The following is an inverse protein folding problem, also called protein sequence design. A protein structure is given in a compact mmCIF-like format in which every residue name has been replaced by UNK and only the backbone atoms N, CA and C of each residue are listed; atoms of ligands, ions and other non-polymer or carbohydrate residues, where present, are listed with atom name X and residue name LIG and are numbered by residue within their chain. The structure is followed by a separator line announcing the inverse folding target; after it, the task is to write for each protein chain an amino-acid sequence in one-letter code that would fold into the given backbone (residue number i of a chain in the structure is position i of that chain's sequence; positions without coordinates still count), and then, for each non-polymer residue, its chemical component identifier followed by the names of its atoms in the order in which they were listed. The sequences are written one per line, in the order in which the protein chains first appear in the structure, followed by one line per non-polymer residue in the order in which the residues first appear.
data_IF_417109720644
#
_entry.id   IF_417109720644
#
_cell.length_a   1.000
_cell.length_b   1.000
_cell.length_c   1.000
_cell.angle_alpha   90.00
_cell.angle_beta   90.00
_cell.angle_gamma   90.00
#
_symmetry.space_group_name_H-M   'P 1'
#
loop_
_entity.id
_entity.type
_entity.pdbx_description
1 polymer ?
#
# COMPACT_ATOMS: atom_id res chain seq x y z
N UNK A 1 19.13 13.02 5.79
CA UNK A 1 17.78 12.02 5.28
C UNK A 1 18.15 10.55 5.84
N UNK A 2 17.35 9.93 6.61
CA UNK A 2 17.76 8.36 7.02
C UNK A 2 17.66 7.89 5.30
N UNK A 3 18.28 6.86 5.39
CA UNK A 3 18.46 6.10 4.14
C UNK A 3 17.99 4.28 4.61
N UNK A 4 17.63 3.68 3.86
CA UNK A 4 17.17 2.26 4.13
C UNK A 4 17.71 1.28 3.19
N UNK A 5 18.87 0.82 3.55
CA UNK A 5 19.43 0.06 2.82
C UNK A 5 18.49 -1.35 2.30
N UNK A 6 18.29 -1.55 1.18
CA UNK A 6 17.68 -3.20 0.95
C UNK A 6 18.45 -3.64 -0.72
N UNK A 7 18.60 -5.09 -0.98
CA UNK A 7 19.71 -5.10 -1.56
C UNK A 7 18.23 -6.17 -2.90
N UNK A 8 18.24 -5.37 -4.09
CA UNK A 8 17.44 -6.50 -5.04
C UNK A 8 18.27 -7.49 -5.65
N UNK A 9 17.90 -8.39 -6.31
CA UNK A 9 18.27 -9.59 -7.33
C UNK A 9 17.91 -8.83 -8.66
N UNK A 10 19.25 -9.07 -9.31
CA UNK A 10 19.04 -8.47 -10.90
C UNK A 10 17.64 -8.20 -11.55
N UNK A 11 17.13 -9.63 -11.66
CA UNK A 11 15.67 -9.63 -11.71
C UNK A 11 14.84 -8.65 -10.95
N UNK A 12 14.41 -8.68 -10.06
CA UNK A 12 13.73 -7.99 -9.30
C UNK A 12 14.22 -5.90 -10.04
N UNK A 13 15.16 -5.76 -10.15
CA UNK A 13 16.00 -4.70 -10.38
C UNK A 13 15.30 -4.36 -12.15
N UNK A 14 15.32 -5.33 -12.71
CA UNK A 14 14.78 -5.44 -14.25
C UNK A 14 13.11 -5.01 -13.85
N UNK A 15 12.30 -5.35 -13.10
CA UNK A 15 11.34 -5.36 -13.26
C UNK A 15 11.04 -4.14 -12.56
N UNK A 16 11.61 -3.63 -11.02
CA UNK A 16 11.54 -2.10 -11.50
C UNK A 16 11.63 -0.73 -11.94
N UNK A 17 12.71 -1.57 -13.02
CA UNK A 17 13.11 -0.35 -13.94
C UNK A 17 11.87 -0.38 -14.99
N UNK A 18 11.37 -1.34 -15.44
CA UNK A 18 10.27 -1.54 -16.59
C UNK A 18 9.52 -0.55 -15.93
N UNK A 19 9.32 -0.85 -14.48
CA UNK A 19 7.96 -0.29 -13.85
C UNK A 19 8.06 1.15 -13.96
N UNK A 20 9.35 1.88 -13.33
CA UNK A 20 9.45 2.97 -13.58
C UNK A 20 9.62 3.88 -14.57
N UNK A 21 9.97 3.31 -15.36
CA UNK A 21 10.09 3.91 -17.05
C UNK A 21 8.64 4.10 -18.17
N UNK A 22 7.72 2.62 -17.70
CA UNK A 22 6.36 3.01 -17.83
C UNK A 22 5.49 4.19 -17.12
N UNK A 23 5.87 4.48 -15.91
CA UNK A 23 5.93 5.61 -15.32
C UNK A 23 6.58 7.02 -15.16
N UNK A 24 7.31 7.16 -16.43
CA UNK A 24 8.05 8.21 -16.73
C UNK A 24 8.85 8.75 -15.49
N UNK A 25 9.15 7.80 -14.50
CA UNK A 25 9.36 8.33 -13.42
C UNK A 25 10.65 7.94 -13.01
N UNK A 26 11.87 8.36 -12.25
CA UNK A 26 12.82 7.44 -11.93
C UNK A 26 13.17 6.56 -10.56
N UNK A 27 13.56 5.85 -11.11
CA UNK A 27 14.02 4.45 -9.89
C UNK A 27 13.41 4.71 -8.62
N UNK A 28 13.96 5.83 -7.85
CA UNK A 28 14.13 5.85 -6.69
C UNK A 28 13.02 6.50 -6.32
N UNK A 29 12.20 7.31 -7.36
CA UNK A 29 11.23 7.93 -6.59
C UNK A 29 9.97 6.98 -7.08
N UNK A 30 9.94 5.86 -7.97
CA UNK A 30 9.11 5.21 -7.83
C UNK A 30 9.10 4.24 -6.90
N UNK A 31 10.39 3.50 -6.16
CA UNK A 31 9.91 2.52 -5.56
C UNK A 31 9.86 3.40 -4.06
N UNK A 32 10.05 4.64 -4.02
CA UNK A 32 9.63 5.46 -2.43
C UNK A 32 8.42 5.38 -2.82
N UNK A 33 7.58 5.73 -3.94
CA UNK A 33 6.21 6.28 -4.26
C UNK A 33 5.34 4.31 -3.71
N UNK A 34 6.12 3.64 -4.32
CA UNK A 34 5.10 2.21 -4.39
C UNK A 34 5.50 1.94 -2.46
N UNK A 35 6.40 1.78 -2.09
CA UNK A 35 6.52 2.03 -0.63
C UNK A 35 5.52 2.62 0.16
N UNK A 36 5.44 4.10 0.06
CA UNK A 36 4.55 4.75 0.58
C UNK A 36 3.04 4.29 0.38
N UNK A 37 2.50 4.04 -1.32
CA UNK A 37 0.94 3.26 -1.40
C UNK A 37 1.20 2.25 -1.08
N UNK A 38 1.76 0.81 -0.80
CA UNK A 38 1.59 0.05 -0.28
C UNK A 38 1.44 -0.09 1.28
N UNK A 39 2.33 1.10 2.05
CA UNK A 39 1.39 1.44 3.60
C UNK A 39 0.98 1.79 3.81
N UNK A 40 -0.08 2.94 2.85
CA UNK A 40 -1.05 3.75 2.90
C UNK A 40 -2.16 3.15 2.15
N UNK A 41 -2.57 1.74 1.49
CA UNK A 41 -2.96 0.62 1.01
C UNK A 41 -3.58 0.10 2.03
N UNK A 42 -2.33 -0.60 2.96
CA UNK A 42 -2.92 -1.13 4.08
C UNK A 42 -3.58 -0.64 5.38
N UNK A 43 -3.57 0.50 5.52
CA UNK A 43 -4.27 1.33 6.48
C UNK A 43 -5.71 1.37 5.69
N UNK A 44 -5.56 1.83 4.22
CA UNK A 44 -7.15 1.84 3.66
C UNK A 44 -7.85 0.58 3.89
N UNK A 45 -7.19 -0.51 3.83
CA UNK A 45 -7.87 -2.02 3.72
C UNK A 45 -7.99 -2.17 5.72
N UNK A 46 -7.53 -1.83 6.38
CA UNK A 46 -8.18 -1.85 7.58
C UNK A 46 -8.96 -0.85 8.04
N UNK A 47 -8.86 0.44 7.62
CA UNK A 47 -10.45 0.80 7.56
C UNK A 47 -11.64 0.88 6.73
N UNK A 48 -11.90 -0.05 5.82
CA UNK A 48 -12.76 -0.47 5.32
C UNK A 48 -13.02 -1.46 5.99
N UNK A 49 -12.47 -2.48 6.47
CA UNK A 49 -12.76 -3.47 7.07
C UNK A 49 -13.21 -2.90 8.87
N UNK A 50 -13.11 -2.22 8.94
CA UNK A 50 -13.67 -1.28 10.42
C UNK A 50 -14.50 -0.70 10.25
N UNK A 51 -14.59 -0.19 8.50
CA UNK A 51 -16.31 0.36 8.52
C UNK A 51 -17.42 -0.57 8.14
N UNK A 52 -16.66 -1.82 7.72
CA UNK A 52 -17.81 -3.10 7.60
C UNK A 52 -17.76 -3.61 8.99
N UNK A 53 -16.91 -4.00 10.03
CA UNK A 53 -17.54 -4.17 11.24
C UNK A 53 -18.00 -3.26 11.74
N UNK A 54 -18.00 -2.04 11.75
CA UNK A 54 -19.07 -0.84 12.91
C UNK A 54 -20.53 -0.95 12.13
N UNK A 55 -20.86 -0.94 10.67
CA UNK A 55 -22.02 -1.09 10.05
C UNK A 55 -22.37 -2.06 10.30
N UNK A 56 -21.75 -3.55 10.27
CA UNK A 56 -22.67 -4.93 11.10
C UNK A 56 -22.98 -4.80 12.41
N UNK A 57 -21.65 -4.27 13.04
CA UNK A 57 -22.53 -3.70 14.98
C UNK A 57 -23.32 -3.16 15.37
N UNK A 58 -23.97 -1.96 13.85
CA UNK A 58 -24.74 -0.87 14.16
C UNK A 58 -26.19 -1.92 13.47
N UNK A 59 -26.22 -2.86 12.79
CA UNK A 59 -26.88 -3.40 12.04
C UNK A 59 -27.91 -4.41 13.29
N UNK A 60 -26.76 -5.44 13.88
CA UNK A 60 -26.62 -6.14 15.26
C UNK A 60 -27.57 -5.23 16.28
N UNK A 61 -26.77 -4.29 16.69
CA UNK A 61 -27.53 -3.50 18.25
C UNK A 61 -28.74 -2.88 17.35
N UNK A 62 -29.51 -2.36 16.41
CA UNK A 62 -30.65 -2.14 16.06
C UNK A 62 -31.55 -3.44 15.99
N UNK A 63 -31.29 -4.57 16.01
CA UNK A 63 -31.97 -6.10 15.71
C UNK A 63 -32.29 -6.69 16.68
N UNK A 64 -31.55 -6.18 18.11
CA UNK A 64 -31.09 -6.64 19.25
C UNK A 64 -31.71 -5.96 20.55
N UNK A 65 -32.06 -4.79 20.45
CA UNK A 65 -32.88 -3.38 20.85
C UNK A 65 -34.23 -3.63 21.04
#
# INVERSE_FOLDING_TARGET
MPALNINFTDEEMEQLRTAAAAGEMSLRAFVQRAALDAASDHKRRVREAARIVAERSAELNRRLA
#
